data_IF_034619263686
#
_entry.id   IF_034619263686
#
_cell.length_a   1.000
_cell.length_b   1.000
_cell.length_c   1.000
_cell.angle_alpha   90.00
_cell.angle_beta   90.00
_cell.angle_gamma   90.00
#
_symmetry.space_group_name_H-M   'P 1'
#
loop_
_entity.id
_entity.type
_entity.pdbx_description
1 polymer ?
#
# COMPACT_ATOMS: atom_id res chain seq x y z
N UNK A 1 14.34 19.50 -4.00
CA UNK A 1 15.02 20.18 -4.12
C UNK A 1 15.07 21.80 -4.33
N UNK A 2 13.99 21.87 -5.03
CA UNK A 2 14.02 23.59 -5.28
C UNK A 2 14.23 24.83 -4.13
N UNK A 3 13.41 24.07 -3.11
CA UNK A 3 13.62 24.87 -1.66
C UNK A 3 14.90 24.65 -1.37
N UNK A 4 15.74 23.54 -0.98
CA UNK A 4 16.92 23.42 -0.92
C UNK A 4 18.07 24.10 -1.55
N UNK A 5 18.18 24.77 -2.66
CA UNK A 5 18.98 25.15 -3.37
C UNK A 5 18.53 26.69 -3.53
N UNK A 6 17.26 27.42 -3.33
CA UNK A 6 16.94 28.93 -2.96
C UNK A 6 17.20 29.24 -1.78
N UNK A 7 17.31 28.60 -0.61
CA UNK A 7 17.30 28.37 0.82
C UNK A 7 18.58 27.41 1.42
N UNK A 8 19.67 28.14 1.73
CA UNK A 8 20.71 27.79 2.12
C UNK A 8 20.45 26.84 3.59
N UNK A 9 19.52 27.31 4.38
CA UNK A 9 19.41 26.90 5.74
C UNK A 9 18.53 25.85 5.63
N UNK A 10 18.10 25.74 4.77
CA UNK A 10 16.72 24.36 4.49
C UNK A 10 17.91 22.80 4.09
N UNK A 11 18.66 22.93 4.42
CA UNK A 11 20.01 22.12 3.61
C UNK A 11 20.17 21.24 4.93
N UNK A 12 20.86 21.56 6.02
CA UNK A 12 20.94 21.09 7.22
C UNK A 12 19.82 20.54 8.33
N UNK A 13 18.78 21.19 7.73
CA UNK A 13 16.82 21.10 8.16
C UNK A 13 17.05 19.65 7.59
N UNK A 14 16.55 19.26 6.30
CA UNK A 14 16.71 17.91 4.87
C UNK A 14 17.46 16.77 6.05
N UNK A 15 18.91 17.11 5.90
CA UNK A 15 19.48 16.03 6.50
C UNK A 15 19.59 15.37 7.91
N UNK A 16 19.16 16.83 8.81
CA UNK A 16 18.82 16.20 10.12
C UNK A 16 17.90 15.59 9.97
N UNK A 17 16.29 15.49 8.89
CA UNK A 17 14.84 15.05 9.20
C UNK A 17 15.91 13.41 8.51
N UNK A 18 16.35 13.25 7.56
CA UNK A 18 16.37 12.43 6.89
C UNK A 18 17.22 11.31 7.90
N UNK A 19 18.48 11.29 8.68
CA UNK A 19 18.52 10.82 10.04
C UNK A 19 17.73 10.28 10.61
N UNK A 20 16.29 10.89 10.91
CA UNK A 20 15.34 10.47 11.84
C UNK A 20 14.31 9.49 11.28
N UNK A 21 14.33 9.48 9.84
CA UNK A 21 13.48 8.08 9.66
C UNK A 21 13.77 7.13 9.24
N UNK A 22 12.82 6.46 9.64
CA UNK A 22 12.64 5.08 9.97
C UNK A 22 12.33 4.00 8.71
N UNK A 23 12.73 3.22 8.28
CA UNK A 23 12.86 2.63 7.27
C UNK A 23 11.95 1.50 7.80
N UNK A 24 10.55 1.53 7.08
CA UNK A 24 10.23 0.27 6.98
C UNK A 24 10.42 -0.49 5.90
N UNK A 25 10.88 -2.28 5.91
CA UNK A 25 10.78 -3.06 4.53
C UNK A 25 9.22 -3.42 4.65
N UNK A 26 9.34 -3.41 3.45
CA UNK A 26 7.72 -4.13 3.17
C UNK A 26 7.29 -5.73 3.50
N UNK A 27 8.49 -6.07 2.97
CA UNK A 27 9.50 -7.55 2.44
C UNK A 27 9.47 -8.58 4.15
N UNK A 28 9.02 -7.75 4.92
CA UNK A 28 9.52 -8.02 6.37
C UNK A 28 8.15 -7.49 7.18
N UNK A 29 7.44 -6.64 6.98
CA UNK A 29 6.50 -5.63 7.86
C UNK A 29 5.20 -6.58 7.77
N UNK A 30 5.05 -7.72 8.89
CA UNK A 30 3.65 -8.08 9.22
C UNK A 30 2.44 -7.68 8.53
N UNK A 31 2.15 -6.74 9.03
CA UNK A 31 0.88 -6.05 8.33
C UNK A 31 0.77 -5.59 7.05
N UNK A 32 1.76 -5.69 5.78
CA UNK A 32 1.87 -5.01 5.14
C UNK A 32 1.02 -5.88 4.14
N UNK A 33 1.04 -7.18 3.96
CA UNK A 33 0.36 -8.18 3.10
C UNK A 33 -1.48 -7.75 3.29
N UNK A 34 -2.03 -7.66 4.99
CA UNK A 34 -3.19 -7.37 4.83
C UNK A 34 -3.49 -5.99 4.01
N UNK A 35 -3.05 -4.97 4.42
CA UNK A 35 -2.98 -3.71 4.17
C UNK A 35 -3.08 -3.58 2.38
N UNK A 36 -2.18 -4.53 1.80
CA UNK A 36 -2.05 -4.69 0.26
C UNK A 36 -2.93 -5.44 -0.33
N UNK A 37 -3.43 -6.01 0.28
CA UNK A 37 -4.31 -7.32 0.00
C UNK A 37 -5.93 -6.58 -0.26
N UNK A 38 -6.26 -5.73 0.70
CA UNK A 38 -7.35 -5.12 1.07
C UNK A 38 -7.38 -3.51 0.07
N UNK A 39 -6.39 -3.06 0.12
CA UNK A 39 -6.05 -1.77 -0.95
C UNK A 39 -6.33 -2.20 -2.63
N UNK A 40 -5.83 -4.21 -2.89
CA UNK A 40 -6.10 -4.12 -4.45
C UNK A 40 -7.75 -3.79 -4.55
N UNK A 41 -8.77 -4.14 -3.70
CA UNK A 41 -10.20 -4.05 -4.08
C UNK A 41 -10.49 -2.68 -4.54
N UNK A 42 -11.36 -2.23 -5.36
CA UNK A 42 -11.81 -1.08 -5.69
C UNK A 42 -12.98 -0.74 -5.04
N UNK A 43 -12.89 0.72 -4.28
CA UNK A 43 -11.94 1.36 -3.81
C UNK A 43 -11.41 0.91 -2.89
N UNK A 44 -11.50 -0.14 -1.89
CA UNK A 44 -10.91 -0.73 -1.02
C UNK A 44 -11.75 -2.17 -0.89
N UNK A 45 -11.24 -3.17 -0.12
CA UNK A 45 -12.39 -4.12 0.27
C UNK A 45 -12.99 -3.53 1.50
N UNK A 46 -12.27 -3.01 2.50
CA UNK A 46 -12.88 -2.88 3.93
C UNK A 46 -12.38 -1.65 4.47
N UNK A 47 -12.12 -1.03 3.70
CA UNK A 47 -12.02 1.23 4.64
C UNK A 47 -12.88 1.50 3.23
N UNK A 48 -14.32 2.10 4.14
CA UNK A 48 -14.91 2.58 3.64
C UNK A 48 -14.85 4.23 2.59
N UNK A 49 -15.53 4.47 1.57
CA UNK A 49 -14.90 5.92 1.12
C UNK A 49 -16.03 6.43 0.80
N UNK A 50 -16.54 7.24 1.96
CA UNK A 50 -17.67 8.26 2.32
C UNK A 50 -17.81 9.07 1.42
N UNK A 51 -16.41 9.88 0.99
CA UNK A 51 -16.60 11.08 0.51
C UNK A 51 -16.58 10.78 -1.30
N UNK A 52 -16.03 9.83 -1.50
CA UNK A 52 -15.66 9.17 -3.26
C UNK A 52 -17.43 8.83 -3.48
N UNK A 53 -17.75 8.32 -3.01
CA UNK A 53 -19.46 7.55 -2.69
C UNK A 53 -20.33 8.89 -2.99
N UNK A 54 -20.24 10.33 -2.43
CA UNK A 54 -21.01 11.02 -3.20
C UNK A 54 -21.03 11.65 -3.94
N UNK A 55 -19.88 11.33 -4.64
CA UNK A 55 -19.68 12.09 -6.51
C UNK A 55 -19.82 10.80 -7.47
N UNK A 56 -19.34 9.54 -6.73
CA UNK A 56 -19.64 8.22 -8.13
C UNK A 56 -20.98 7.41 -6.97
N UNK A 57 -21.01 6.75 -8.34
CA UNK A 57 -21.66 5.46 -7.88
C UNK A 57 -20.86 4.25 -7.44
N UNK A 58 -20.51 3.82 -6.63
CA UNK A 58 -19.69 2.44 -6.04
C UNK A 58 -20.21 1.13 -6.32
N UNK A 59 -18.91 0.45 -7.22
CA UNK A 59 -19.53 -1.29 -7.15
C UNK A 59 -19.01 -1.81 -6.26
N UNK A 60 -20.27 -2.78 -6.06
CA UNK A 60 -20.93 -3.61 -4.90
C UNK A 60 -19.18 -4.27 -4.75
N UNK A 61 -19.10 -4.31 -3.41
CA UNK A 61 -17.74 -5.37 -2.64
C UNK A 61 -17.58 -6.95 -3.42
N UNK A 62 -16.45 -6.83 -3.91
CA UNK A 62 -15.77 -7.67 -4.70
C UNK A 62 -15.29 -9.31 -3.66
N UNK A 63 -15.52 -10.11 -3.40
CA UNK A 63 -14.45 -11.13 -2.66
C UNK A 63 -13.35 -11.35 -3.35
N UNK A 64 -12.07 -10.40 -3.32
CA UNK A 64 -10.62 -11.32 -3.72
C UNK A 64 -10.56 -12.79 -3.29
N UNK A 65 -10.23 -13.98 -3.56
CA UNK A 65 -9.97 -14.83 -3.24
C UNK A 65 -8.72 -14.51 -2.74
N UNK A 66 -7.88 -15.07 -1.05
CA UNK A 66 -6.67 -14.80 -0.81
C UNK A 66 -5.37 -15.21 -2.05
N UNK A 67 -4.49 -14.94 -1.82
CA UNK A 67 -3.42 -15.31 -2.42
C UNK A 67 -2.78 -16.47 -2.09
N UNK A 68 -3.38 -16.99 -0.81
CA UNK A 68 -2.75 -18.45 -0.22
C UNK A 68 -3.00 -19.15 -0.96
N UNK A 69 -4.20 -19.16 -1.72
CA UNK A 69 -5.52 -20.00 -2.34
C UNK A 69 -4.76 -20.45 -3.52
N UNK A 70 -4.13 -19.65 -4.10
CA UNK A 70 -3.80 -19.64 -6.12
C UNK A 70 -2.44 -20.01 -5.47
N UNK A 71 -1.75 -20.15 -4.15
CA UNK A 71 -0.44 -20.87 -4.68
C UNK A 71 -0.55 -22.35 -4.48
N UNK A 72 -1.68 -23.16 -3.48
CA UNK A 72 -2.03 -24.27 -3.38
C UNK A 72 -2.19 -25.26 -5.33
N UNK A 73 -3.48 -23.63 -5.76
CA UNK A 73 -3.35 -24.59 -7.20
C UNK A 73 -2.56 -24.64 -7.93
N UNK A 74 -1.58 -23.88 -8.07
CA UNK A 74 -0.29 -24.18 -8.87
C UNK A 74 0.48 -24.97 -8.41
N UNK A 75 0.74 -25.43 -7.04
CA UNK A 75 1.02 -27.11 -7.05
C UNK A 75 0.82 -28.10 -7.35
N UNK A 76 -1.00 -28.24 -7.84
CA UNK A 76 -1.58 -29.18 -7.78
C UNK A 76 -1.55 -29.55 -8.99
N UNK A 77 -1.25 -28.58 -9.86
CA UNK A 77 -0.99 -28.63 -11.63
C UNK A 77 0.16 -28.98 -11.95
N UNK A 78 1.21 -29.17 -11.24
CA UNK A 78 2.96 -29.87 -11.36
C UNK A 78 2.71 -31.15 -11.38
N UNK A 79 1.84 -31.52 -10.72
CA UNK A 79 1.55 -33.56 -10.25
C UNK A 79 0.47 -34.06 -11.00
N UNK A 80 -0.03 -33.48 -12.29
CA UNK A 80 -0.29 -34.16 -13.42
C UNK A 80 0.36 -34.40 -14.28
#
# INVERSE_FOLDING_TARGET
ARVALLDQESRPVIETVVRQIEKVETAVEPAFQDYFVNAMAFPNKQDPFPELAKEVALPKPKEIASAADSRDLRRRRRKR
#
